data_IF_285897951574
#
_entry.id   IF_285897951574
#
_cell.length_a   1.000
_cell.length_b   1.000
_cell.length_c   1.000
_cell.angle_alpha   90.00
_cell.angle_beta   90.00
_cell.angle_gamma   90.00
#
_symmetry.space_group_name_H-M   'P 1'
#
loop_
_entity.id
_entity.type
_entity.pdbx_description
1 polymer ?
#
# COMPACT_ATOMS: atom_id res chain seq x y z
N UNK A 1 -4.22 8.60 0.01
CA UNK A 1 -4.90 8.41 -1.08
C UNK A 1 -5.63 7.18 -0.33
N UNK A 2 -6.48 7.21 -0.09
CA UNK A 2 -7.58 5.78 0.60
C UNK A 2 -8.36 5.25 -1.02
N UNK A 3 -8.66 3.95 -0.50
CA UNK A 3 -8.96 3.18 -1.89
C UNK A 3 -10.38 3.93 -2.28
N UNK A 4 -11.03 3.99 -3.50
CA UNK A 4 -12.14 3.89 -3.81
C UNK A 4 -13.81 3.15 -3.18
N UNK A 5 -14.66 3.67 -2.91
CA UNK A 5 -15.90 2.69 -3.06
C UNK A 5 -16.01 2.10 -4.37
N UNK A 6 -15.57 2.10 -5.08
CA UNK A 6 -15.67 1.11 -6.54
C UNK A 6 -14.34 0.68 -6.59
N UNK A 7 -14.55 -0.84 -6.79
CA UNK A 7 -12.85 -1.67 -7.40
C UNK A 7 -13.56 -1.79 -8.67
N UNK A 8 -12.49 -2.09 -9.74
CA UNK A 8 -12.45 -2.43 -10.73
C UNK A 8 -12.60 -4.26 -10.56
N UNK A 9 -12.07 -5.15 -9.80
CA UNK A 9 -12.10 -6.76 -9.90
C UNK A 9 -12.63 -7.03 -8.95
N UNK A 10 -13.16 -6.21 -7.93
CA UNK A 10 -13.94 -6.97 -6.87
C UNK A 10 -15.63 -6.66 -6.82
N UNK A 11 -15.90 -5.55 -7.25
CA UNK A 11 -17.46 -4.88 -6.97
C UNK A 11 -17.91 -4.49 -8.36
N UNK A 12 -16.76 -3.93 -9.63
CA UNK A 12 -17.28 -3.59 -10.75
C UNK A 12 -17.54 -2.31 -10.62
N UNK A 13 -18.46 -1.52 -11.68
CA UNK A 13 -18.89 -0.62 -11.91
C UNK A 13 -18.24 0.98 -11.69
N UNK A 14 -16.60 0.40 -12.14
CA UNK A 14 -15.70 1.79 -12.56
C UNK A 14 -14.77 0.95 -13.49
N UNK A 15 -14.76 1.62 -14.31
CA UNK A 15 -13.61 1.24 -15.45
C UNK A 15 -11.98 1.51 -14.91
N UNK A 16 -10.91 1.22 -15.76
CA UNK A 16 -9.73 1.60 -15.33
C UNK A 16 -9.57 3.27 -15.32
N UNK A 17 -9.71 3.57 -16.89
CA UNK A 17 -9.86 4.98 -17.23
C UNK A 17 -10.70 5.92 -15.99
N UNK A 18 -11.63 5.31 -15.78
CA UNK A 18 -12.74 6.60 -15.14
C UNK A 18 -11.94 6.71 -13.52
N UNK A 19 -11.13 5.39 -13.06
CA UNK A 19 -10.45 5.55 -11.47
C UNK A 19 -9.34 6.23 -11.75
N UNK A 20 -8.38 6.06 -12.85
CA UNK A 20 -7.61 6.89 -12.77
C UNK A 20 -7.30 8.26 -13.09
N UNK A 21 -8.40 8.65 -13.65
CA UNK A 21 -8.88 10.03 -13.88
C UNK A 21 -9.71 10.46 -12.35
N UNK A 22 -10.24 9.54 -11.32
CA UNK A 22 -10.58 10.19 -10.24
C UNK A 22 -9.29 9.99 -9.30
N UNK A 23 -8.20 9.76 -9.39
CA UNK A 23 -6.80 9.28 -8.93
C UNK A 23 -6.13 10.58 -9.34
N UNK A 24 -6.14 11.03 -10.63
CA UNK A 24 -5.55 12.17 -11.23
C UNK A 24 -5.93 13.46 -10.46
N UNK A 25 -7.29 13.87 -10.14
CA UNK A 25 -7.49 14.87 -9.99
C UNK A 25 -7.01 14.96 -8.45
N UNK A 26 -7.72 13.81 -7.72
CA UNK A 26 -7.02 13.93 -6.19
C UNK A 26 -5.67 14.32 -6.08
N UNK A 27 -4.66 13.57 -6.78
CA UNK A 27 -3.26 13.35 -6.96
C UNK A 27 -2.81 14.84 -6.99
N UNK A 28 -3.69 15.90 -8.36
CA UNK A 28 -3.27 17.43 -8.52
C UNK A 28 -3.54 17.93 -7.56
N UNK A 29 -4.71 18.04 -6.92
CA UNK A 29 -4.86 18.37 -5.57
C UNK A 29 -4.39 18.74 -4.01
N UNK A 30 -3.71 17.36 -4.38
CA UNK A 30 -2.36 17.02 -3.06
C UNK A 30 -1.20 18.01 -3.44
N UNK A 31 -0.90 17.66 -4.44
CA UNK A 31 0.63 18.14 -5.32
C UNK A 31 0.54 19.52 -4.89
N UNK A 32 -0.55 20.44 -5.86
CA UNK A 32 -0.99 21.49 -5.27
C UNK A 32 -1.36 22.42 -4.18
N UNK A 33 -1.44 21.51 -3.06
CA UNK A 33 -1.43 21.55 -1.87
C UNK A 33 -0.47 21.68 -1.16
N UNK A 34 1.16 21.21 -1.95
CA UNK A 34 2.63 20.96 -1.50
C UNK A 34 2.78 19.85 -0.65
N UNK A 35 2.27 18.78 -0.73
CA UNK A 35 2.50 17.25 0.07
C UNK A 35 3.76 17.09 -0.32
N UNK A 36 4.41 16.34 0.78
CA UNK A 36 6.28 15.96 0.61
C UNK A 36 6.16 14.71 -0.11
N UNK A 37 5.10 13.96 0.04
CA UNK A 37 4.69 12.31 -0.46
C UNK A 37 3.24 12.10 -0.69
N UNK A 38 3.04 11.08 -1.65
CA UNK A 38 2.34 11.10 -1.89
C UNK A 38 1.55 8.95 -1.65
N UNK A 39 1.15 8.59 -0.90
CA UNK A 39 0.80 7.81 -0.38
C UNK A 39 -0.40 7.21 -0.71
N UNK A 40 -0.36 5.97 -1.68
CA UNK A 40 -1.67 4.95 -1.94
C UNK A 40 -1.81 4.00 -0.97
N UNK A 41 -2.76 3.73 0.03
CA UNK A 41 -3.01 3.32 1.12
C UNK A 41 -4.37 2.25 1.36
N UNK A 42 -4.18 1.18 1.98
CA UNK A 42 -5.79 0.50 1.75
C UNK A 42 -5.89 0.00 0.72
N UNK A 43 -5.03 -0.44 -0.46
CA UNK A 43 -5.61 -1.25 -1.02
C UNK A 43 -5.70 -2.54 -1.55
N UNK A 44 -6.90 -2.64 -1.91
CA UNK A 44 -8.02 -4.13 -1.79
C UNK A 44 -7.82 -4.72 -3.35
N UNK A 45 -6.95 -4.35 -4.17
CA UNK A 45 -7.24 -4.65 -5.91
C UNK A 45 -5.96 -3.92 -6.12
N UNK A 46 -5.15 -4.99 -7.06
CA UNK A 46 -3.87 -4.51 -7.25
C UNK A 46 -4.22 -3.68 -8.95
N UNK A 47 -5.28 -4.05 -9.68
CA UNK A 47 -5.54 -2.81 -10.60
C UNK A 47 -6.15 -1.40 -10.44
N UNK A 48 -6.57 -1.63 -9.19
CA UNK A 48 -6.78 0.01 -8.66
C UNK A 48 -5.38 0.87 -8.61
N UNK A 49 -4.87 0.06 -7.61
CA UNK A 49 -3.26 0.40 -7.05
C UNK A 49 -2.79 0.98 -8.78
N UNK A 50 -2.72 0.32 -9.58
CA UNK A 50 -2.25 0.47 -11.24
C UNK A 50 -3.07 1.57 -11.70
N UNK A 51 -4.09 1.73 -11.74
CA UNK A 51 -4.85 2.85 -12.14
C UNK A 51 -4.96 4.68 -11.42
N UNK A 52 -4.43 4.13 -10.07
CA UNK A 52 -3.84 4.89 -9.11
C UNK A 52 -2.61 5.71 -9.52
N UNK A 53 -1.78 4.72 -9.76
CA UNK A 53 -0.38 4.96 -10.37
C UNK A 53 -0.25 5.85 -11.46
N UNK A 54 -1.38 5.71 -12.12
CA UNK A 54 -1.20 5.98 -13.73
C UNK A 54 -1.96 7.53 -13.50
N UNK A 55 -3.08 7.67 -12.63
CA UNK A 55 -3.81 9.02 -11.95
C UNK A 55 -2.43 9.79 -11.92
N UNK A 56 -1.41 9.56 -10.98
CA UNK A 56 -0.19 10.08 -9.79
C UNK A 56 0.57 10.86 -11.44
N UNK A 57 1.10 9.96 -12.57
CA UNK A 57 2.11 9.94 -13.64
C UNK A 57 0.91 11.39 -14.34
N UNK A 58 -0.06 11.00 -14.86
CA UNK A 58 -0.77 12.28 -15.12
C UNK A 58 -0.46 13.50 -14.54
N UNK A 59 -1.06 13.65 -13.40
CA UNK A 59 -0.56 14.90 -12.46
C UNK A 59 0.63 15.59 -12.14
N UNK A 60 1.32 13.96 -12.32
CA UNK A 60 3.15 14.91 -12.85
C UNK A 60 3.38 15.43 -13.84
N UNK A 61 2.84 15.17 -14.72
CA UNK A 61 2.91 15.14 -16.12
C UNK A 61 2.37 16.72 -16.63
N UNK A 62 0.91 17.14 -16.05
CA UNK A 62 0.42 18.20 -15.98
C UNK A 62 0.95 19.62 -15.26
N UNK A 63 1.53 19.03 -14.00
CA UNK A 63 2.06 20.53 -13.10
C UNK A 63 3.18 20.35 -12.87
N UNK A 64 4.42 19.52 -13.45
CA UNK A 64 5.70 19.66 -13.65
C UNK A 64 6.26 19.49 -12.52
N UNK A 65 5.64 18.63 -11.25
CA UNK A 65 6.07 18.23 -10.30
C UNK A 65 5.86 16.88 -9.54
N UNK A 66 7.18 16.81 -9.41
CA UNK A 66 7.00 14.79 -8.90
C UNK A 66 7.48 15.05 -7.24
N UNK A 67 6.60 13.93 -6.49
CA UNK A 67 6.95 13.96 -4.97
C UNK A 67 7.21 12.17 -4.89
N UNK A 68 7.57 11.81 -4.17
CA UNK A 68 8.22 10.33 -4.00
C UNK A 68 6.78 9.53 -4.15
N UNK A 69 6.65 8.69 -4.33
CA UNK A 69 5.14 7.52 -4.18
C UNK A 69 5.76 6.49 -3.63
N UNK A 70 4.46 6.06 -2.50
CA UNK A 70 4.71 5.13 -1.93
C UNK A 70 3.01 4.49 -1.85
N UNK A 71 3.44 3.10 -1.39
CA UNK A 71 2.03 2.23 -2.28
C UNK A 71 1.71 1.26 -0.74
N UNK A 72 0.27 0.77 -0.05
CA UNK A 72 0.35 -0.06 0.58
C UNK A 72 -1.04 -0.85 0.12
N UNK A 73 -0.64 -2.07 0.40
CA UNK A 73 -2.21 -3.12 0.16
C UNK A 73 -2.63 -3.55 1.49
N UNK A 74 -3.71 -3.93 1.60
CA UNK A 74 -4.43 -4.45 2.89
C UNK A 74 -4.69 -6.08 2.39
N UNK A 75 -3.90 -6.78 3.15
CA UNK A 75 -3.99 -8.20 2.83
C UNK A 75 -5.36 -8.85 4.17
N UNK A 76 -6.33 -9.50 3.39
CA UNK A 76 -7.29 -9.96 4.33
C UNK A 76 -7.22 -11.29 5.09
N UNK A 77 -7.60 -12.36 6.09
CA UNK A 77 -7.44 -12.74 6.66
C UNK A 77 -7.16 -14.51 6.14
N UNK A 78 -7.48 -14.25 4.39
CA UNK A 78 -7.60 -15.69 4.02
C UNK A 78 -5.92 -15.90 2.89
N UNK A 79 -5.55 -14.65 3.43
CA UNK A 79 -4.01 -14.44 2.63
C UNK A 79 -3.59 -13.99 1.72
N UNK A 80 -4.94 -12.83 1.30
CA UNK A 80 -4.79 -12.17 -0.03
C UNK A 80 -5.46 -10.80 0.01
N UNK A 81 -5.04 -10.10 -0.45
CA UNK A 81 -5.98 -8.78 -1.01
C UNK A 81 -7.05 -8.96 -1.52
N UNK A 82 -8.20 -8.51 -1.32
CA UNK A 82 -9.48 -8.66 -1.75
C UNK A 82 -9.89 -8.97 -2.77
N UNK A 83 -9.32 -8.77 -3.79
CA UNK A 83 -9.18 -9.21 -5.32
C UNK A 83 -8.40 -10.20 -5.78
N UNK A 84 -7.90 -10.85 -4.32
CA UNK A 84 -7.22 -12.15 -5.01
C UNK A 84 -5.59 -12.52 -5.12
N UNK A 85 -5.06 -11.10 -5.22
CA UNK A 85 -3.20 -11.31 -4.78
C UNK A 85 -2.65 -11.56 -3.60
N UNK A 86 -2.26 -12.41 -3.51
CA UNK A 86 -1.16 -12.63 -2.59
C UNK A 86 0.18 -11.62 -2.82
N UNK A 87 0.63 -11.37 -1.31
CA UNK A 87 2.11 -10.50 -1.23
C UNK A 87 3.36 -10.39 -2.39
N UNK A 88 3.18 -11.71 -3.01
CA UNK A 88 4.47 -12.13 -3.81
C UNK A 88 3.44 -11.64 -5.41
N UNK A 89 2.27 -11.80 -5.25
CA UNK A 89 1.96 -11.04 -6.83
C UNK A 89 1.32 -9.84 -6.20
N UNK A 90 1.33 -8.82 -5.46
CA UNK A 90 1.00 -7.42 -5.41
C UNK A 90 2.48 -6.72 -5.34
N UNK A 91 3.21 -7.21 -4.94
CA UNK A 91 4.74 -6.75 -4.95
C UNK A 91 5.27 -6.97 -6.66
N UNK A 92 5.11 -8.09 -7.21
CA UNK A 92 5.87 -8.57 -8.88
C UNK A 92 4.68 -7.33 -9.86
N UNK A 93 3.63 -7.37 -9.46
CA UNK A 93 2.40 -6.53 -10.86
C UNK A 93 3.14 -4.54 -10.25
N UNK A 94 3.99 -4.51 -8.78
CA UNK A 94 3.95 -2.91 -8.82
C UNK A 94 5.84 -2.72 -8.81
N UNK A 95 6.83 -4.07 -8.86
CA UNK A 95 8.01 -3.67 -9.00
C UNK A 95 8.68 -3.36 -10.32
N UNK A 96 8.30 -2.97 -11.29
CA UNK A 96 8.61 -1.89 -12.15
C UNK A 96 8.33 -0.82 -11.92
N UNK A 97 7.28 -0.13 -11.32
CA UNK A 97 7.48 1.27 -11.01
C UNK A 97 8.30 1.88 -9.52
N UNK A 98 9.21 2.40 -9.52
CA UNK A 98 10.42 3.27 -8.10
C UNK A 98 9.13 3.39 -7.52
N UNK A 99 9.13 3.27 -6.48
CA UNK A 99 8.46 3.52 -4.92
C UNK A 99 9.51 3.78 -3.86
N UNK A 100 9.51 5.04 -3.05
CA UNK A 100 9.10 5.20 -1.85
C UNK A 100 9.53 4.24 -0.65
N UNK A 101 8.19 3.25 -0.69
CA UNK A 101 7.97 2.09 -0.33
C UNK A 101 7.25 1.87 -0.86
N UNK A 102 6.93 0.29 -0.39
CA UNK A 102 6.10 -0.94 -0.37
C UNK A 102 5.66 -1.55 1.01
N UNK A 103 4.34 -1.80 0.62
CA UNK A 103 3.60 -2.09 2.59
C UNK A 103 2.78 -2.82 2.11
N UNK A 104 2.18 -3.05 3.73
CA UNK A 104 0.71 -3.27 4.15
C UNK A 104 0.47 -2.83 5.23
N UNK A 105 -0.81 -2.41 5.19
CA UNK A 105 -1.80 -1.63 6.25
C UNK A 105 -3.31 -2.45 6.05
N UNK A 106 -3.47 -1.96 7.87
CA UNK A 106 -5.12 -1.89 7.89
C UNK A 106 -6.02 -3.77 8.39
N UNK A 107 -4.57 -4.65 7.75
CA UNK A 107 -4.98 -5.61 8.23
C UNK A 107 -5.29 -6.45 9.68
N UNK A 108 -5.15 -7.77 9.61
CA UNK A 108 -5.27 -8.00 11.36
C UNK A 108 -3.80 -7.62 12.47
N UNK A 109 -4.04 -8.27 13.24
CA UNK A 109 -2.89 -8.10 14.20
C UNK A 109 -1.73 -8.01 13.78
N UNK A 110 -0.60 -7.68 14.41
CA UNK A 110 0.94 -7.97 13.63
C UNK A 110 1.48 -9.45 13.69
N UNK A 111 0.73 -10.33 14.19
CA UNK A 111 1.53 -11.88 14.26
C UNK A 111 0.84 -12.44 12.94
N UNK A 112 -0.33 -11.98 12.03
CA UNK A 112 -0.80 -12.36 10.94
C UNK A 112 0.19 -11.84 9.69
N UNK A 113 0.46 -10.43 9.80
CA UNK A 113 1.34 -9.70 9.16
C UNK A 113 2.63 -10.20 8.43
N UNK A 114 3.00 -11.29 9.84
CA UNK A 114 4.40 -11.87 9.65
C UNK A 114 5.02 -12.53 8.46
N UNK A 115 4.73 -13.10 8.20
CA UNK A 115 4.40 -13.77 6.40
C UNK A 115 4.34 -13.31 5.64
N UNK A 116 3.66 -12.31 5.46
CA UNK A 116 3.51 -11.26 4.36
C UNK A 116 4.96 -10.14 4.17
N UNK A 117 4.85 -9.37 5.64
CA UNK A 117 5.98 -8.94 5.21
C UNK A 117 7.31 -9.71 4.73
N UNK A 118 7.14 -10.88 6.10
CA UNK A 118 9.17 -11.71 5.29
C UNK A 118 8.83 -11.92 3.80
N UNK A 119 7.90 -12.25 3.07
CA UNK A 119 7.89 -11.98 1.55
C UNK A 119 7.87 -11.13 0.88
N UNK A 120 7.64 -10.16 1.47
CA UNK A 120 8.04 -8.92 0.68
C UNK A 120 9.00 -8.62 0.92
N UNK A 121 9.85 -8.45 2.05
CA UNK A 121 11.05 -7.91 2.68
C UNK A 121 12.16 -9.07 2.02
N UNK A 122 11.96 -10.25 0.79
CA UNK A 122 13.00 -10.96 0.22
C UNK A 122 12.80 -10.88 -1.08
N UNK A 123 11.74 -10.11 -1.21
CA UNK A 123 11.21 -9.98 -3.16
C UNK A 123 11.72 -8.34 -3.14
N UNK A 124 11.45 -7.33 -2.27
CA UNK A 124 11.25 -5.86 -2.57
C UNK A 124 12.88 -5.14 -2.95
N UNK A 125 12.80 -4.28 -3.49
CA UNK A 125 14.18 -3.29 -3.78
C UNK A 125 13.67 -2.48 -3.21
N UNK A 126 12.66 -1.76 -2.82
CA UNK A 126 12.10 -0.96 -1.84
C UNK A 126 11.88 -1.15 -0.77
N UNK A 127 12.24 -0.12 0.49
CA UNK A 127 11.97 -0.40 1.84
C UNK A 127 10.65 -0.78 1.97
N UNK A 128 10.18 -1.77 2.92
CA UNK A 128 9.01 -2.86 3.22
C UNK A 128 8.50 -1.68 4.28
N UNK A 129 7.49 -1.31 4.36
CA UNK A 129 6.51 -0.66 5.68
C UNK A 129 5.88 -1.51 6.03
N UNK A 130 5.16 -1.53 7.43
CA UNK A 130 4.26 -2.59 8.05
C UNK A 130 3.63 -1.22 9.37
N UNK A 131 2.02 -1.04 9.00
CA UNK A 131 1.15 -0.59 9.86
C UNK A 131 -0.11 -1.44 10.20
N UNK A 132 0.27 -2.64 11.26
CA UNK A 132 -0.94 -2.69 11.81
C UNK A 132 -1.85 -2.24 12.72
N UNK A 133 -3.07 -2.71 12.28
CA UNK A 133 -3.92 -2.64 13.51
C UNK A 133 -3.44 -3.20 14.86
N UNK A 134 -4.20 -2.33 15.70
CA UNK A 134 -3.69 -2.50 17.37
C UNK A 134 -4.33 -4.01 17.30
N UNK A 135 -4.75 -5.05 17.14
CA UNK A 135 -5.42 -6.34 17.28
C UNK A 135 -7.09 -6.04 16.72
N UNK A 136 -6.90 -6.75 16.89
CA UNK A 136 -8.35 -7.17 16.28
C UNK A 136 -9.65 -7.06 17.91
N UNK A 137 -11.01 -6.52 18.22
CA UNK A 137 -11.23 -6.81 18.97
C UNK A 137 -11.98 -8.40 19.53
N UNK A 138 -11.13 -8.56 20.29
CA UNK A 138 -12.18 -10.51 20.72
C UNK A 138 -13.93 -10.05 20.59
N UNK A 139 -14.70 -11.44 21.16
CA UNK A 139 -15.90 -11.61 21.50
C UNK A 139 -15.89 -10.14 22.91
N UNK A 140 -14.95 -10.43 23.74
CA UNK A 140 -15.34 -9.43 24.73
C UNK A 140 -15.13 -7.74 24.61
N UNK A 141 -14.57 -7.43 23.32
CA UNK A 141 -14.33 -6.36 23.21
C UNK A 141 -12.69 -5.25 23.28
N UNK A 142 -12.55 -6.45 24.16
CA UNK A 142 -10.80 -6.12 24.16
C UNK A 142 -9.70 -6.63 23.22
N UNK A 143 -8.75 -5.52 23.15
CA UNK A 143 -7.98 -5.31 22.14
C UNK A 143 -6.72 -6.04 22.54
N UNK A 144 -5.95 -6.74 22.15
CA UNK A 144 -4.36 -7.67 22.51
C UNK A 144 -3.24 -6.75 22.00
N UNK A 145 -3.42 -5.49 22.06
CA UNK A 145 -2.14 -4.73 21.85
C UNK A 145 -0.61 -5.43 21.54
N UNK A 146 -0.14 -6.02 20.40
CA UNK A 146 1.51 -6.18 19.64
C UNK A 146 1.49 -5.08 18.85
N UNK A 147 2.13 -4.09 19.28
CA UNK A 147 2.90 -2.83 18.61
C UNK A 147 4.37 -3.58 18.31
N UNK A 148 4.71 -3.91 17.30
CA UNK A 148 6.27 -3.57 16.14
C UNK A 148 6.34 -3.27 15.11
N UNK A 149 6.78 -2.42 15.06
CA UNK A 149 7.29 -1.68 13.46
C UNK A 149 8.18 -2.18 13.29
N UNK A 150 7.92 -2.62 11.83
CA UNK A 150 9.32 -3.25 11.46
C UNK A 150 9.81 -2.16 10.18
N UNK A 151 10.49 -1.29 10.20
CA UNK A 151 11.51 -0.62 9.26
C UNK A 151 12.55 -0.68 8.68
N UNK A 152 12.78 -1.82 7.67
CA UNK A 152 14.03 -1.44 7.33
C UNK A 152 14.97 -0.43 6.98
N UNK A 153 16.49 -0.76 7.96
CA UNK A 153 16.87 0.70 7.61
C UNK A 153 17.19 1.21 6.16
N UNK A 154 16.92 2.34 5.94
CA UNK A 154 17.67 3.20 4.81
C UNK A 154 19.32 3.12 5.28
N UNK A 155 19.99 2.13 4.62
CA UNK A 155 21.32 2.27 4.67
C UNK A 155 21.70 1.95 5.93
N UNK A 156 22.72 0.65 5.98
CA UNK A 156 23.63 0.81 6.81
C UNK A 156 23.89 0.92 8.34
N UNK A 157 22.98 -0.15 8.94
CA UNK A 157 23.37 -0.17 10.46
C UNK A 157 24.13 -1.62 10.60
N UNK A 158 24.71 -2.09 11.73
CA UNK A 158 25.54 -3.85 11.89
C UNK A 158 24.71 -4.44 12.63
N UNK A 159 24.24 -5.48 12.11
CA UNK A 159 23.67 -6.63 13.10
C UNK A 159 23.39 -6.63 14.27
N UNK A 160 22.30 -6.70 15.37
CA UNK A 160 22.72 -6.41 16.72
C UNK A 160 22.94 -8.13 16.88
N UNK A 161 24.06 -8.46 17.20
CA UNK A 161 24.44 -9.56 18.27
C UNK A 161 23.48 -10.03 19.37
N UNK A 162 22.64 -10.49 19.34
CA UNK A 162 22.10 -10.90 21.00
C UNK A 162 21.11 -12.25 20.86
#
# INVERSE_FOLDING_TARGET
MGPPTKTISVTGGITFEELANDYHIQASGLIEGGVDVLLLETSQDTLNVKAGLEGIDRAFAELGIQVPVAVQGTIEPMGTLLAGQDAEAFYTSLAHRDLLWIGINCATGANFMTDHIRTLSSLSKFPVACLPNAGMPDEDGTTTRHQRTWLRPLVGSPNPVG
#
